data_IF_722268119413
#
_entry.id   IF_722268119413
#
_cell.length_a   1.000
_cell.length_b   1.000
_cell.length_c   1.000
_cell.angle_alpha   90.00
_cell.angle_beta   90.00
_cell.angle_gamma   90.00
#
_symmetry.space_group_name_H-M   'P 1'
#
loop_
_entity.id
_entity.type
_entity.pdbx_description
1 polymer ?
#
# COMPACT_ATOMS: atom_id res chain seq x y z
N UNK A 1 16.77 20.55 7.24
CA UNK A 1 15.28 19.75 7.90
C UNK A 1 15.42 18.45 7.74
N UNK A 2 14.87 17.74 8.83
CA UNK A 2 14.72 16.48 9.11
C UNK A 2 13.49 15.67 8.58
N UNK A 3 13.05 14.80 7.65
CA UNK A 3 12.22 14.68 6.83
C UNK A 3 11.82 13.06 8.11
N UNK A 4 10.63 12.71 8.44
CA UNK A 4 9.77 11.20 9.00
C UNK A 4 8.98 11.21 7.94
N UNK A 5 9.20 9.87 7.34
CA UNK A 5 9.00 9.56 6.08
C UNK A 5 8.28 8.18 6.30
N UNK A 6 6.67 8.03 6.44
CA UNK A 6 5.85 6.84 6.50
C UNK A 6 5.49 6.09 5.47
N UNK A 7 5.95 4.73 4.80
CA UNK A 7 5.89 4.22 3.99
C UNK A 7 5.38 3.08 3.34
N UNK A 8 6.38 2.31 2.37
CA UNK A 8 5.94 1.09 2.05
C UNK A 8 4.49 0.91 0.68
N UNK A 9 5.00 2.29 0.18
CA UNK A 9 3.73 2.61 -0.59
C UNK A 9 4.45 3.15 -2.16
N UNK A 10 3.97 2.95 -3.49
CA UNK A 10 4.68 3.13 -4.56
C UNK A 10 5.25 4.90 -4.17
N UNK A 11 3.91 6.27 -3.64
CA UNK A 11 4.26 7.08 -3.03
C UNK A 11 5.21 7.63 -2.39
N UNK A 12 5.55 6.84 -0.92
CA UNK A 12 6.54 7.03 -0.14
C UNK A 12 7.90 6.78 -1.12
N UNK A 13 7.80 5.24 -1.85
CA UNK A 13 9.44 5.11 -2.46
C UNK A 13 9.84 6.41 -3.50
N UNK A 14 8.44 7.20 -4.36
CA UNK A 14 8.93 8.23 -4.94
C UNK A 14 9.29 9.10 -4.26
N UNK A 15 9.01 9.79 -3.23
CA UNK A 15 9.07 10.93 -2.19
C UNK A 15 10.50 10.72 -1.80
N UNK A 16 10.95 9.35 -1.10
CA UNK A 16 12.43 9.04 -0.95
C UNK A 16 13.26 8.91 -1.90
N UNK A 17 12.79 8.66 -3.79
CA UNK A 17 13.87 8.55 -4.35
C UNK A 17 13.63 10.20 -4.74
N UNK A 18 12.92 11.13 -4.74
CA UNK A 18 12.98 12.46 -4.98
C UNK A 18 14.12 13.30 -3.78
N UNK A 19 14.04 12.61 -2.30
CA UNK A 19 15.07 13.17 -1.52
C UNK A 19 16.40 12.67 -1.28
N UNK A 20 16.68 11.91 -2.67
CA UNK A 20 17.81 11.23 -2.34
C UNK A 20 18.49 12.19 -4.05
N UNK A 21 17.65 12.04 -4.87
CA UNK A 21 18.14 12.80 -5.97
C UNK A 21 18.38 14.32 -5.58
N UNK A 22 17.22 15.22 -4.86
CA UNK A 22 17.65 16.54 -4.33
C UNK A 22 19.17 16.39 -3.82
N UNK A 23 19.29 15.63 -2.63
CA UNK A 23 20.53 15.60 -1.89
C UNK A 23 21.92 14.95 -2.87
N UNK A 24 21.71 14.55 -4.22
CA UNK A 24 22.82 14.31 -5.27
C UNK A 24 23.21 15.90 -5.60
N UNK A 25 21.88 15.97 -5.98
CA UNK A 25 22.08 17.86 -6.97
C UNK A 25 22.75 18.68 -5.81
N UNK A 26 22.33 19.02 -4.47
CA UNK A 26 22.91 19.40 -3.68
C UNK A 26 24.81 18.99 -3.24
N UNK A 27 24.69 17.93 -3.47
CA UNK A 27 26.32 17.54 -3.47
C UNK A 27 27.00 17.62 -4.60
N UNK A 28 26.52 17.75 -6.01
CA UNK A 28 27.18 18.34 -7.02
C UNK A 28 27.43 19.29 -6.98
N UNK A 29 26.26 20.60 -6.67
CA UNK A 29 26.59 21.66 -6.32
C UNK A 29 27.30 22.09 -5.28
N UNK A 30 27.84 21.46 -4.36
CA UNK A 30 28.81 21.37 -3.02
C UNK A 30 27.95 22.47 -2.32
N UNK A 31 26.81 22.15 -1.88
CA UNK A 31 25.80 22.51 -1.03
C UNK A 31 26.21 21.53 0.29
N UNK A 32 25.75 21.67 1.68
CA UNK A 32 25.68 21.20 2.98
C UNK A 32 24.67 21.12 3.55
N UNK A 33 23.11 21.79 3.02
CA UNK A 33 22.41 21.73 3.39
C UNK A 33 21.41 20.16 3.09
N UNK A 34 21.73 19.59 3.29
CA UNK A 34 20.99 18.00 2.63
C UNK A 34 19.94 18.25 3.76
N UNK A 35 18.69 17.15 3.16
CA UNK A 35 17.70 16.73 3.55
C UNK A 35 17.92 15.42 4.66
N UNK A 36 17.40 15.33 5.73
CA UNK A 36 17.99 14.38 6.61
C UNK A 36 16.91 13.56 6.18
N UNK A 37 16.44 12.14 6.56
CA UNK A 37 14.96 11.45 6.23
C UNK A 37 15.42 10.13 7.08
N UNK A 38 14.25 9.48 7.82
CA UNK A 38 14.34 9.18 8.26
C UNK A 38 12.74 8.17 7.64
N UNK A 39 13.16 7.04 6.78
CA UNK A 39 12.09 6.36 6.17
C UNK A 39 11.80 4.79 6.92
N UNK A 40 10.27 4.73 7.30
CA UNK A 40 9.97 3.73 7.91
C UNK A 40 8.77 2.97 7.09
N UNK A 41 9.48 1.71 6.68
CA UNK A 41 8.79 0.59 6.41
C UNK A 41 8.32 -0.53 6.98
N UNK A 42 7.28 -1.40 6.52
CA UNK A 42 6.87 -2.36 7.12
C UNK A 42 7.52 -3.53 7.00
N UNK A 43 8.14 -4.24 5.99
CA UNK A 43 8.44 -5.05 5.34
C UNK A 43 9.98 -4.78 4.82
N UNK A 44 11.45 -6.21 5.05
CA UNK A 44 12.32 -5.88 4.10
C UNK A 44 12.06 -5.60 2.85
N UNK A 45 10.94 -6.12 2.09
CA UNK A 45 10.64 -6.03 0.60
C UNK A 45 10.76 -4.22 0.41
N UNK A 46 9.79 -3.75 0.83
CA UNK A 46 9.79 -2.40 1.16
C UNK A 46 10.98 -1.53 1.39
N UNK A 47 12.15 -1.90 2.30
CA UNK A 47 12.84 -1.43 2.55
C UNK A 47 14.18 -1.58 1.03
N UNK A 48 14.07 -2.73 0.62
CA UNK A 48 14.94 -3.29 -0.60
C UNK A 48 14.77 -2.54 -1.94
N UNK A 49 13.47 -2.12 -1.90
CA UNK A 49 13.16 -0.93 -3.15
C UNK A 49 13.50 0.35 -2.75
N UNK A 50 13.68 0.58 -2.11
CA UNK A 50 14.75 2.32 -1.60
C UNK A 50 15.77 2.42 -1.90
N UNK A 51 16.31 3.12 -2.90
CA UNK A 51 17.88 3.85 -3.17
C UNK A 51 19.03 3.94 -1.71
N UNK A 52 19.59 2.91 -1.51
CA UNK A 52 20.76 3.34 -0.45
C UNK A 52 21.64 4.70 -0.73
N UNK A 53 21.05 5.40 0.27
CA UNK A 53 21.85 7.22 0.15
C UNK A 53 22.63 7.40 1.77
N UNK A 54 23.23 8.43 1.91
CA UNK A 54 24.13 8.89 3.04
C UNK A 54 22.94 9.39 3.88
N UNK A 55 22.03 10.61 3.37
CA UNK A 55 21.34 11.24 4.50
C UNK A 55 20.31 10.54 4.30
N UNK A 56 19.58 9.03 4.43
CA UNK A 56 18.45 7.92 3.97
C UNK A 56 18.71 7.69 4.69
N UNK A 57 17.92 7.26 6.32
CA UNK A 57 18.42 6.05 7.41
C UNK A 57 16.56 4.91 6.75
N UNK A 58 17.06 4.23 6.66
CA UNK A 58 15.84 3.24 5.98
C UNK A 58 15.53 2.28 7.85
N UNK A 59 13.94 2.25 8.22
CA UNK A 59 13.69 1.46 9.41
C UNK A 59 12.68 0.32 9.34
N UNK A 60 12.86 -0.78 9.33
CA UNK A 60 11.99 -1.48 8.99
C UNK A 60 11.37 -2.05 10.70
N UNK A 61 9.99 -1.98 10.03
CA UNK A 61 9.01 -2.77 11.53
C UNK A 61 7.79 -1.38 11.67
N UNK A 62 6.96 -1.69 13.12
CA UNK A 62 5.87 -1.09 13.00
C UNK A 62 6.40 -0.25 14.48
N UNK A 63 6.05 0.84 14.10
CA UNK A 63 6.04 2.20 15.47
C UNK A 63 4.52 1.94 16.30
N UNK A 64 4.57 2.16 17.74
CA UNK A 64 3.04 2.75 18.34
C UNK A 64 3.03 4.68 18.19
N UNK A 65 2.40 4.90 18.24
CA UNK A 65 2.28 6.22 18.60
C UNK A 65 3.28 7.01 19.52
N UNK A 66 3.19 6.34 20.70
CA UNK A 66 4.46 6.75 21.74
C UNK A 66 5.92 6.24 21.78
N UNK A 67 6.02 5.90 20.46
CA UNK A 67 7.06 5.26 19.75
C UNK A 67 7.77 6.49 18.92
N UNK A 68 6.76 6.97 18.23
CA UNK A 68 6.25 7.99 16.80
C UNK A 68 6.73 9.42 17.47
N UNK A 69 6.34 9.50 19.02
CA UNK A 69 6.36 11.10 19.29
C UNK A 69 7.81 10.93 20.02
N UNK A 70 8.21 10.43 20.20
CA UNK A 70 9.89 10.23 20.92
C UNK A 70 10.67 10.23 19.93
N UNK A 71 10.52 9.99 18.99
CA UNK A 71 11.51 10.29 17.94
C UNK A 71 11.21 11.39 17.54
N UNK A 72 10.01 12.12 17.50
CA UNK A 72 9.56 13.64 16.34
C UNK A 72 10.40 14.42 18.04
N UNK A 73 10.04 14.05 19.24
CA UNK A 73 9.95 15.23 19.84
C UNK A 73 12.14 15.12 20.36
N UNK A 74 12.34 14.18 19.91
CA UNK A 74 14.26 13.96 19.93
C UNK A 74 14.70 14.78 18.61
N UNK A 75 14.14 14.54 17.48
CA UNK A 75 14.59 15.62 16.76
C UNK A 75 14.30 17.01 16.61
N UNK A 76 13.13 17.61 17.31
CA UNK A 76 12.85 19.11 17.90
C UNK A 76 13.71 19.21 18.64
N UNK A 77 14.18 18.54 19.73
CA UNK A 77 15.28 19.02 20.50
C UNK A 77 16.51 19.04 20.01
N UNK A 78 17.22 18.26 19.09
CA UNK A 78 18.38 18.11 18.15
C UNK A 78 18.41 19.34 17.04
N UNK A 79 17.63 20.01 16.46
CA UNK A 79 17.37 21.14 15.97
C UNK A 79 16.99 21.89 16.80
N UNK A 80 16.53 21.95 17.86
CA UNK A 80 16.65 23.46 19.04
C UNK A 80 18.12 23.47 19.60
N UNK A 81 18.79 22.31 20.16
CA UNK A 81 20.15 22.51 20.11
C UNK A 81 21.22 23.12 18.91
N UNK A 82 21.13 23.15 17.75
CA UNK A 82 21.55 23.29 16.93
C UNK A 82 21.23 25.41 16.09
N UNK A 83 20.41 25.74 16.71
CA UNK A 83 19.50 27.18 16.33
C UNK A 83 18.48 27.28 15.86
N UNK A 84 17.56 25.74 15.02
CA UNK A 84 16.59 25.64 14.34
C UNK A 84 15.42 25.50 15.94
N UNK A 85 14.40 25.17 15.14
CA UNK A 85 13.13 25.17 15.89
C UNK A 85 12.16 23.62 15.29
N UNK A 86 11.24 23.39 15.74
CA UNK A 86 9.99 22.27 15.18
C UNK A 86 9.52 22.12 13.65
N UNK A 87 9.85 23.83 12.88
CA UNK A 87 9.96 23.58 11.88
C UNK A 87 10.41 23.02 10.39
N UNK A 88 11.66 23.13 11.28
CA UNK A 88 12.72 21.97 10.82
C UNK A 88 12.39 20.42 10.61
N UNK A 89 11.50 20.08 11.18
CA UNK A 89 11.08 18.82 11.08
C UNK A 89 9.64 18.51 10.73
N UNK A 90 9.56 17.39 9.39
CA UNK A 90 8.48 17.55 8.51
C UNK A 90 7.77 15.50 8.57
N UNK A 91 7.27 15.76 9.09
CA UNK A 91 6.27 13.95 8.84
C UNK A 91 5.43 13.77 7.59
N UNK A 92 5.83 13.08 6.59
CA UNK A 92 4.96 12.60 5.71
C UNK A 92 4.29 11.12 5.58
N UNK A 93 3.47 11.38 5.78
CA UNK A 93 2.79 10.14 5.92
C UNK A 93 2.34 9.85 4.32
N UNK A 94 3.31 8.92 3.78
CA UNK A 94 2.98 8.19 2.43
C UNK A 94 2.47 6.88 2.58
N UNK A 95 1.41 6.23 4.04
CA UNK A 95 1.37 4.94 4.33
C UNK A 95 -0.12 4.78 3.21
N UNK A 96 -0.24 3.41 3.31
CA UNK A 96 -1.53 2.89 2.26
C UNK A 96 -2.76 3.76 2.72
N UNK A 97 -3.46 4.14 2.17
CA UNK A 97 -5.10 4.58 2.53
C UNK A 97 -5.70 3.79 3.51
N UNK A 98 -5.43 2.44 3.65
CA UNK A 98 -6.05 1.26 5.04
C UNK A 98 -5.23 1.36 6.11
N UNK A 99 -4.30 2.08 6.02
CA UNK A 99 -3.28 2.41 7.10
C UNK A 99 -4.29 3.17 8.30
N UNK A 100 -4.99 2.98 8.89
CA UNK A 100 -5.72 3.64 9.50
C UNK A 100 -5.44 3.92 10.98
N UNK A 101 -4.95 2.70 11.60
CA UNK A 101 -4.00 2.77 12.53
C UNK A 101 -2.83 3.58 12.96
N UNK A 102 -2.07 3.47 11.90
CA UNK A 102 -0.48 3.66 12.09
C UNK A 102 -1.10 5.78 11.32
N UNK A 103 -1.74 6.26 10.72
CA UNK A 103 -2.51 7.05 9.99
C UNK A 103 -2.98 7.91 11.07
N UNK A 104 -3.14 7.21 12.50
CA UNK A 104 -3.65 7.99 13.44
C UNK A 104 -3.23 7.92 14.32
N UNK A 105 -1.67 6.89 14.69
CA UNK A 105 -0.72 7.68 15.69
C UNK A 105 -0.04 8.62 15.15
N UNK A 106 0.40 8.19 13.92
CA UNK A 106 1.22 9.83 13.04
C UNK A 106 0.81 10.77 13.67
N UNK A 107 -0.68 11.16 12.86
CA UNK A 107 -1.34 12.28 13.24
C UNK A 107 -1.04 12.61 15.03
N UNK A 108 -1.90 11.64 15.58
CA UNK A 108 -1.48 12.09 17.17
C UNK A 108 -0.29 12.55 17.60
N UNK A 109 0.81 11.55 17.41
CA UNK A 109 2.13 11.92 17.77
C UNK A 109 2.56 13.30 17.15
N UNK A 110 2.21 13.60 16.05
CA UNK A 110 2.56 14.77 15.47
C UNK A 110 1.99 16.01 15.95
N UNK A 111 0.58 15.67 16.51
CA UNK A 111 -0.25 17.01 17.29
C UNK A 111 0.73 16.96 19.13
N UNK A 112 0.93 16.36 19.74
CA UNK A 112 1.61 15.94 20.96
C UNK A 112 3.01 16.47 20.93
N UNK A 113 3.72 16.53 19.68
CA UNK A 113 4.98 17.10 19.78
C UNK A 113 5.24 18.67 19.41
N UNK A 114 4.34 18.55 18.55
CA UNK A 114 3.85 19.90 17.55
C UNK A 114 4.52 20.38 16.06
N UNK A 115 4.82 19.16 15.49
CA UNK A 115 5.63 19.24 14.36
C UNK A 115 4.36 18.92 13.53
N UNK A 116 4.27 19.49 11.79
CA UNK A 116 3.94 19.55 10.56
C UNK A 116 3.85 18.22 9.44
N UNK A 117 2.77 17.61 9.21
CA UNK A 117 2.28 16.72 8.66
C UNK A 117 1.82 16.80 7.53
N UNK A 118 2.44 15.93 6.97
CA UNK A 118 1.43 15.54 4.80
C UNK A 118 1.62 14.87 5.03
N UNK A 119 -0.16 14.36 5.03
CA UNK A 119 -0.32 13.41 4.50
C UNK A 119 -0.80 13.41 2.94
N UNK A 120 -0.20 12.32 2.02
CA UNK A 120 0.28 11.91 0.60
C UNK A 120 -1.70 11.57 0.30
N UNK A 121 -1.91 12.76 -0.24
CA UNK A 121 -3.72 12.04 -1.45
C UNK A 121 -3.36 10.98 -2.21
N UNK A 122 -4.26 10.01 -2.20
CA UNK A 122 -4.45 9.88 -3.37
C UNK A 122 -5.46 9.76 -3.72
N UNK A 123 -5.72 10.34 -5.33
CA UNK A 123 -7.49 10.60 -6.21
C UNK A 123 -7.84 9.05 -6.35
N UNK A 124 -9.04 8.58 -5.19
CA UNK A 124 -10.01 7.95 -5.79
C UNK A 124 -10.53 7.95 -6.73
N UNK A 125 -10.06 7.73 -8.14
CA UNK A 125 -10.84 8.52 -9.14
C UNK A 125 -11.65 6.74 -9.45
N UNK A 126 -13.05 7.11 -9.95
CA UNK A 126 -13.50 6.36 -10.60
C UNK A 126 -12.70 6.38 -11.98
N UNK A 127 -11.38 5.39 -12.09
CA UNK A 127 -10.40 5.61 -13.44
C UNK A 127 -11.16 4.73 -14.57
N UNK A 128 -11.69 5.19 -15.73
CA UNK A 128 -12.25 4.46 -16.72
C UNK A 128 -10.94 3.30 -17.27
N UNK A 129 -11.92 2.22 -17.28
CA UNK A 129 -11.14 0.77 -17.73
C UNK A 129 -9.86 0.44 -18.74
N UNK A 130 -9.78 2.22 -19.25
CA UNK A 130 -8.95 2.41 -20.49
C UNK A 130 -7.51 2.95 -19.34
N UNK A 131 -8.09 3.84 -18.64
CA UNK A 131 -6.94 4.83 -18.25
C UNK A 131 -5.98 3.50 -16.91
N UNK A 132 -6.62 3.00 -16.10
CA UNK A 132 -6.25 1.86 -15.31
C UNK A 132 -5.76 0.48 -16.16
N UNK A 133 -5.29 0.53 -17.74
CA UNK A 133 -4.70 -0.45 -18.04
C UNK A 133 -3.03 0.02 -18.38
N UNK A 134 -3.14 1.40 -18.88
CA UNK A 134 -1.94 1.80 -18.81
C UNK A 134 -0.82 2.41 -17.72
N UNK A 135 -1.76 2.55 -16.48
CA UNK A 135 -0.73 2.88 -15.67
C UNK A 135 0.48 1.51 -15.05
N UNK A 136 1.25 1.45 -15.84
CA UNK A 136 2.30 0.28 -15.48
C UNK A 136 2.85 0.44 -13.66
N UNK A 137 1.72 -0.01 -12.85
CA UNK A 137 2.23 -0.06 -11.17
C UNK A 137 1.20 -1.10 -10.54
N UNK A 138 1.42 -2.09 -9.42
CA UNK A 138 0.47 -2.63 -9.03
C UNK A 138 -0.49 -1.78 -8.13
N UNK A 139 -1.78 -1.46 -9.32
CA UNK A 139 -2.72 -0.47 -8.79
C UNK A 139 -3.79 -1.61 -8.30
N UNK A 140 -4.38 -0.58 -7.35
CA UNK A 140 -5.22 -1.41 -6.29
C UNK A 140 -6.78 -0.83 -6.58
N UNK A 141 -7.43 -1.26 -6.66
CA UNK A 141 -8.77 -1.40 -7.28
C UNK A 141 -9.78 -1.54 -6.11
N UNK A 142 -10.89 -0.42 -5.98
CA UNK A 142 -12.06 -0.63 -4.95
C UNK A 142 -13.42 -1.08 -4.94
N UNK A 143 -13.80 -2.04 -4.64
CA UNK A 143 -14.93 -2.19 -4.80
C UNK A 143 -16.05 -2.52 -3.48
N UNK A 144 -17.66 -1.83 -3.55
CA UNK A 144 -18.53 -2.15 -2.06
C UNK A 144 -18.80 -2.90 -2.09
N UNK A 145 -18.47 -4.22 -3.05
CA UNK A 145 -18.95 -5.73 -2.82
C UNK A 145 -18.27 -6.27 -3.51
N UNK A 146 -18.68 -8.04 -3.90
CA UNK A 146 -18.04 -9.22 -4.72
C UNK A 146 -18.22 -9.14 -5.87
N UNK A 147 -19.53 -8.99 -5.98
CA UNK A 147 -20.56 -8.59 -7.21
C UNK A 147 -20.31 -7.50 -7.90
N UNK A 148 -19.82 -6.35 -7.26
CA UNK A 148 -19.11 -5.14 -7.90
C UNK A 148 -18.01 -5.72 -9.19
N UNK A 149 -17.24 -6.42 -7.89
CA UNK A 149 -15.38 -6.61 -8.51
C UNK A 149 -15.52 -7.67 -9.50
N UNK A 150 -16.72 -8.45 -9.55
CA UNK A 150 -16.64 -9.58 -10.18
C UNK A 150 -17.58 -8.83 -11.66
N UNK A 151 -18.57 -8.13 -11.59
CA UNK A 151 -18.67 -6.75 -12.49
C UNK A 151 -17.46 -6.31 -13.53
N UNK A 152 -16.81 -5.67 -12.44
CA UNK A 152 -15.86 -5.06 -13.13
C UNK A 152 -14.64 -6.08 -14.26
N UNK A 153 -14.64 -7.30 -13.51
CA UNK A 153 -13.71 -8.48 -13.99
C UNK A 153 -14.31 -8.72 -15.23
N UNK A 154 -15.53 -9.00 -15.22
CA UNK A 154 -16.82 -9.53 -16.99
C UNK A 154 -16.56 -8.36 -17.69
N UNK A 155 -16.46 -6.99 -17.25
CA UNK A 155 -16.17 -6.19 -18.62
C UNK A 155 -14.39 -6.49 -19.22
N UNK A 156 -13.76 -6.50 -18.19
CA UNK A 156 -11.87 -6.16 -18.58
C UNK A 156 -11.99 -7.89 -19.24
N UNK A 157 -12.81 -9.05 -19.19
CA UNK A 157 -12.20 -10.25 -19.96
C UNK A 157 -13.27 -10.22 -21.08
N UNK A 158 -14.12 -9.45 -21.63
CA UNK A 158 -14.59 -8.84 -22.41
C UNK A 158 -13.93 -7.88 -23.47
N UNK A 159 -12.49 -7.64 -22.69
CA UNK A 159 -11.30 -7.48 -23.64
C UNK A 159 -9.91 -7.94 -23.80
N UNK A 160 -9.56 -8.12 -24.78
CA UNK A 160 -8.37 -8.76 -25.51
C UNK A 160 -7.10 -9.68 -24.20
N UNK A 161 -7.44 -8.90 -23.46
CA UNK A 161 -6.21 -9.58 -22.06
C UNK A 161 -6.94 -10.29 -21.33
N UNK A 162 -6.92 -11.62 -21.30
CA UNK A 162 -7.15 -12.58 -19.85
C UNK A 162 -5.76 -12.99 -19.16
N UNK A 163 -5.91 -12.47 -18.32
CA UNK A 163 -4.98 -12.91 -17.27
C UNK A 163 -5.84 -13.90 -16.30
N UNK A 164 -4.76 -14.52 -14.99
CA UNK A 164 -5.16 -15.33 -14.02
C UNK A 164 -5.90 -14.66 -12.71
N UNK A 165 -6.89 -15.00 -12.32
CA UNK A 165 -7.46 -14.52 -10.96
C UNK A 165 -7.30 -15.15 -10.46
N UNK A 166 -6.50 -14.33 -9.05
CA UNK A 166 -6.52 -15.18 -7.53
C UNK A 166 -7.45 -14.74 -6.29
N UNK A 167 -8.46 -15.21 -6.36
CA UNK A 167 -9.64 -14.88 -5.48
C UNK A 167 -9.29 -15.36 -3.79
N UNK A 168 -9.27 -14.70 -3.03
CA UNK A 168 -8.63 -14.52 -1.64
C UNK A 168 -10.24 -14.48 -0.34
N UNK A 169 -11.24 -14.33 -1.33
CA UNK A 169 -12.09 -13.89 -0.37
C UNK A 169 -13.07 -15.49 0.26
N UNK A 170 -12.64 -16.23 -0.25
CA UNK A 170 -13.10 -17.43 0.50
C UNK A 170 -14.89 -17.91 -0.08
N UNK A 171 -14.94 -18.99 0.12
CA UNK A 171 -16.45 -19.19 -0.96
C UNK A 171 -17.37 -18.92 -0.57
N UNK A 172 -17.45 -18.03 0.70
CA UNK A 172 -19.11 -17.62 0.39
C UNK A 172 -19.80 -17.14 -0.47
N UNK A 173 -19.38 -16.14 -1.16
CA UNK A 173 -19.71 -15.28 -2.10
C UNK A 173 -19.37 -15.63 -3.58
N UNK A 174 -18.75 -17.16 -3.96
CA UNK A 174 -17.87 -17.51 -4.47
C UNK A 174 -18.73 -17.55 -6.21
N UNK A 175 -20.02 -17.67 -5.84
CA UNK A 175 -21.03 -18.09 -7.25
C UNK A 175 -21.01 -16.86 -7.75
N UNK A 176 -20.58 -15.41 -7.29
CA UNK A 176 -20.91 -13.91 -7.85
C UNK A 176 -19.40 -14.24 -9.38
N UNK A 177 -18.72 -14.37 -8.91
CA UNK A 177 -17.42 -14.48 -10.18
C UNK A 177 -18.13 -15.46 -11.75
N UNK A 178 -18.84 -16.36 -11.14
CA UNK A 178 -19.91 -17.09 -12.30
C UNK A 178 -20.10 -16.10 -13.48
N UNK A 179 -20.21 -14.74 -13.58
CA UNK A 179 -20.41 -13.89 -14.74
C UNK A 179 -19.42 -13.59 -15.30
N UNK A 180 -18.00 -14.12 -14.66
CA UNK A 180 -17.25 -13.61 -15.54
C UNK A 180 -17.05 -14.72 -17.10
N UNK A 181 -17.06 -14.22 -18.43
CA UNK A 181 -16.98 -15.71 -19.43
C UNK A 181 -15.54 -16.29 -19.36
N UNK A 182 -16.07 -17.57 -18.91
CA UNK A 182 -14.76 -18.75 -19.24
C UNK A 182 -14.59 -18.76 -17.92
N UNK A 183 -15.00 -18.61 -16.96
CA UNK A 183 -14.14 -18.22 -15.69
C UNK A 183 -13.25 -19.29 -14.75
N UNK A 184 -14.03 -20.63 -14.93
CA UNK A 184 -13.14 -21.63 -14.80
C UNK A 184 -11.75 -21.56 -15.26
N UNK A 185 -11.64 -21.26 -16.39
CA UNK A 185 -10.52 -21.00 -17.12
C UNK A 185 -9.06 -19.88 -16.67
N UNK A 186 -10.01 -18.58 -15.75
CA UNK A 186 -8.85 -18.41 -14.97
C UNK A 186 -9.01 -17.74 -13.58
N UNK A 187 -9.91 -18.32 -12.98
CA UNK A 187 -10.18 -18.45 -11.46
C UNK A 187 -9.78 -19.30 -10.32
N UNK A 188 -8.36 -18.67 -10.33
CA UNK A 188 -8.10 -19.68 -9.05
C UNK A 188 -8.59 -19.42 -7.57
N UNK A 189 -9.62 -20.08 -6.52
CA UNK A 189 -9.89 -20.09 -5.95
C UNK A 189 -9.30 -20.76 -4.50
N UNK A 190 -8.82 -19.42 -3.35
CA UNK A 190 -8.23 -19.80 -2.56
C UNK A 190 -9.32 -20.00 -0.78
N UNK A 191 -9.73 -21.07 -0.45
CA UNK A 191 -10.41 -21.69 0.23
C UNK A 191 -10.10 -22.18 1.42
N UNK A 192 -11.20 -22.47 2.38
CA UNK A 192 -10.94 -23.22 3.22
C UNK A 192 -11.18 -24.58 2.92
N UNK A 193 -10.13 -25.90 3.65
CA UNK A 193 -9.92 -27.53 3.08
C UNK A 193 -11.04 -27.79 3.77
N UNK A 194 -12.63 -28.03 3.13
CA UNK A 194 -13.66 -28.52 3.71
C UNK A 194 -14.59 -29.00 2.14
N UNK A 195 -14.88 -29.84 2.80
CA UNK A 195 -15.83 -30.89 1.77
C UNK A 195 -17.17 -29.99 1.20
N UNK A 196 -17.72 -29.26 2.28
CA UNK A 196 -18.97 -28.24 1.73
C UNK A 196 -17.95 -27.45 0.75
N UNK A 197 -17.31 -26.64 0.64
CA UNK A 197 -15.80 -25.74 0.61
C UNK A 197 -15.71 -26.18 -1.14
N UNK A 198 -15.53 -27.99 -1.30
CA UNK A 198 -14.65 -28.47 -2.26
C UNK A 198 -16.17 -28.25 -3.37
N UNK A 199 -17.19 -29.06 -2.92
CA UNK A 199 -18.73 -29.66 -3.24
C UNK A 199 -19.46 -28.13 -3.87
N UNK A 200 -19.52 -26.89 -3.33
CA UNK A 200 -19.51 -25.82 -3.34
C UNK A 200 -19.30 -25.40 -5.09
N UNK A 201 -17.54 -25.41 -4.91
CA UNK A 201 -16.91 -24.90 -5.92
C UNK A 201 -17.00 -26.05 -7.21
N UNK A 202 -17.22 -27.27 -6.90
CA UNK A 202 -16.89 -28.14 -8.05
C UNK A 202 -18.85 -28.46 -8.86
N UNK A 203 -19.82 -28.14 -7.46
CA UNK A 203 -21.11 -28.00 -8.55
C UNK A 203 -21.30 -26.33 -8.88
N UNK A 204 -20.40 -24.66 -9.35
CA UNK A 204 -20.27 -24.28 -9.68
C UNK A 204 -19.24 -24.33 -11.02
N UNK A 205 -18.74 -25.37 -11.18
CA UNK A 205 -18.22 -25.09 -12.38
C UNK A 205 -16.60 -25.00 -12.06
N UNK A 206 -16.27 -24.50 -10.99
CA UNK A 206 -14.89 -24.20 -10.49
C UNK A 206 -14.19 -25.58 -10.64
N UNK A 207 -12.73 -25.33 -11.46
CA UNK A 207 -11.78 -26.50 -11.62
C UNK A 207 -11.10 -26.81 -10.40
N UNK A 208 -10.60 -28.24 -10.13
CA UNK A 208 -10.36 -28.37 -9.33
C UNK A 208 -8.88 -28.22 -9.24
N UNK A 209 -8.05 -28.62 -10.65
CA UNK A 209 -6.44 -28.28 -10.12
C UNK A 209 -5.96 -26.39 -10.14
N UNK A 210 -7.47 -25.80 -10.14
CA UNK A 210 -7.68 -24.45 -9.29
C UNK A 210 -8.04 -23.93 -7.91
N UNK A 211 -8.07 -25.15 -7.17
CA UNK A 211 -8.57 -24.98 -5.70
C UNK A 211 -7.45 -24.90 -4.74
N UNK A 212 -7.23 -24.09 -4.62
CA UNK A 212 -6.07 -23.61 -3.30
C UNK A 212 -6.53 -24.07 -1.77
N UNK A 213 -7.01 -24.92 -1.66
CA UNK A 213 -8.12 -25.57 -0.45
C UNK A 213 -6.33 -25.06 0.85
N UNK A 214 -6.01 -24.50 1.92
CA UNK A 214 -6.04 -24.18 2.89
C UNK A 214 -6.14 -23.28 3.76
N UNK A 215 -5.79 -23.63 5.11
CA UNK A 215 -5.69 -22.55 6.19
C UNK A 215 -4.85 -21.66 6.48
N UNK A 216 -4.95 -20.27 6.87
CA UNK A 216 -4.27 -19.42 6.92
C UNK A 216 -3.67 -18.68 8.83
N UNK A 217 -3.17 -17.86 8.86
CA UNK A 217 -2.74 -17.01 8.15
C UNK A 217 -1.41 -17.11 7.41
N UNK A 218 -1.51 -16.56 5.82
CA UNK A 218 -0.39 -16.58 5.30
C UNK A 218 0.82 -15.54 5.21
N UNK A 219 2.17 -16.02 5.17
CA UNK A 219 3.30 -15.29 4.84
C UNK A 219 3.64 -14.36 3.82
N UNK A 220 4.07 -13.25 3.44
CA UNK A 220 4.65 -12.92 2.00
C UNK A 220 4.98 -14.04 1.21
N UNK A 221 5.92 -15.02 1.76
CA UNK A 221 6.32 -15.55 0.69
C UNK A 221 5.62 -16.47 0.25
N UNK A 222 4.72 -17.25 1.08
CA UNK A 222 3.28 -17.84 0.67
C UNK A 222 2.61 -17.44 -0.34
N UNK A 223 2.53 -16.01 -0.19
CA UNK A 223 1.27 -15.22 -0.63
C UNK A 223 1.97 -15.16 -2.65
N UNK A 224 3.11 -14.82 -2.51
CA UNK A 224 4.19 -14.88 -3.92
C UNK A 224 4.23 -16.23 -3.94
N UNK A 225 4.13 -17.34 -3.54
CA UNK A 225 4.46 -18.66 -4.18
C UNK A 225 3.01 -18.70 -4.93
N UNK A 226 1.78 -18.65 -4.27
CA UNK A 226 0.71 -18.96 -4.73
C UNK A 226 0.02 -17.40 -5.73
N UNK A 227 0.78 -16.38 -5.90
CA UNK A 227 0.34 -15.62 -7.20
C UNK A 227 1.36 -16.35 -8.36
N UNK A 228 2.13 -16.55 -8.09
CA UNK A 228 3.62 -17.36 -8.99
C UNK A 228 2.72 -18.75 -9.52
N UNK A 229 2.62 -19.38 -8.58
CA UNK A 229 1.66 -20.62 -8.99
C UNK A 229 0.19 -20.49 -9.83
N UNK A 230 -0.57 -19.72 -9.79
CA UNK A 230 -2.14 -18.75 -10.65
C UNK A 230 -1.47 -18.52 -11.79
N UNK A 231 -0.10 -17.81 -12.19
CA UNK A 231 0.33 -16.88 -13.27
C UNK A 231 -0.66 -15.51 -12.90
N UNK A 232 -1.21 -15.13 -11.93
CA UNK A 232 -2.02 -14.34 -11.53
C UNK A 232 -1.89 -12.87 -11.93
N UNK A 233 -3.05 -12.30 -12.54
CA UNK A 233 -2.60 -10.77 -13.46
C UNK A 233 -3.74 -10.13 -12.16
N UNK A 234 -4.61 -10.67 -11.47
CA UNK A 234 -5.54 -9.78 -10.56
C UNK A 234 -5.48 -10.73 -9.19
N UNK A 235 -5.35 -10.02 -8.11
CA UNK A 235 -5.65 -10.70 -6.52
C UNK A 235 -6.94 -10.02 -6.25
N UNK A 236 -7.64 -10.96 -5.97
CA UNK A 236 -9.35 -10.52 -5.19
C UNK A 236 -9.02 -10.61 -3.68
N UNK A 237 -9.22 -9.68 -3.04
CA UNK A 237 -9.17 -9.70 -1.67
C UNK A 237 -10.40 -8.65 -0.89
N UNK A 238 -10.31 -9.43 0.46
CA UNK A 238 -11.06 -8.21 1.81
C UNK A 238 -9.81 -7.78 2.30
N UNK A 239 -9.95 -6.05 3.01
CA UNK A 239 -9.00 -5.94 3.88
C UNK A 239 -10.09 -6.09 5.13
N UNK A 240 -9.51 -7.71 5.71
CA UNK A 240 -9.49 -7.95 6.80
C UNK A 240 -8.50 -7.72 7.89
N UNK A 241 -7.99 -6.66 7.77
CA UNK A 241 -6.76 -5.95 8.56
C UNK A 241 -5.73 -7.14 8.85
N UNK A 242 -4.87 -6.58 9.60
CA UNK A 242 -3.70 -7.92 9.71
C UNK A 242 -3.71 -9.29 10.02
N UNK A 243 -4.69 -9.10 11.00
CA UNK A 243 -5.72 -11.11 11.54
C UNK A 243 -5.59 -11.58 10.28
N UNK A 244 -6.04 -10.96 9.34
CA UNK A 244 -6.60 -12.01 7.98
C UNK A 244 -5.41 -12.13 7.03
N UNK A 245 -4.20 -11.51 7.82
CA UNK A 245 -3.07 -10.95 6.49
C UNK A 245 -3.24 -10.39 5.27
N UNK A 246 -3.96 -9.01 5.34
CA UNK A 246 -4.38 -8.73 4.39
C UNK A 246 -2.88 -7.65 3.63
N UNK A 247 -2.02 -7.23 4.92
CA UNK A 247 -0.86 -6.80 4.19
C UNK A 247 0.23 -7.44 3.54
N UNK A 248 0.53 -9.01 4.17
CA UNK A 248 0.99 -9.89 3.02
C UNK A 248 0.64 -10.14 1.78
N UNK A 249 -0.64 -10.06 1.79
CA UNK A 249 -1.54 -10.47 0.25
C UNK A 249 -0.73 -9.34 -0.68
N UNK A 250 -0.92 -7.90 0.01
CA UNK A 250 -0.47 -6.19 -1.05
C UNK A 250 0.65 -6.35 -1.14
N UNK A 251 1.42 -6.69 -0.29
CA UNK A 251 3.10 -7.04 -0.59
C UNK A 251 3.49 -7.72 -1.60
N UNK A 252 3.09 -8.87 -1.34
CA UNK A 252 3.29 -10.02 -2.49
C UNK A 252 2.76 -9.52 -3.78
N UNK A 253 1.53 -9.05 -3.83
CA UNK A 253 0.77 -8.57 -5.34
C UNK A 253 1.70 -7.49 -5.96
N UNK A 254 2.22 -6.54 -4.76
CA UNK A 254 2.74 -5.34 -5.73
C UNK A 254 4.74 -5.81 -6.15
N UNK A 255 4.71 -6.61 -5.32
CA UNK A 255 6.17 -7.52 -5.74
C UNK A 255 5.90 -7.84 -7.14
N UNK A 256 4.67 -8.44 -7.49
CA UNK A 256 4.62 -9.35 -9.07
C UNK A 256 3.71 -8.20 -10.00
N UNK A 257 3.93 -7.07 -10.05
CA UNK A 257 3.07 -6.30 -10.78
C UNK A 257 1.19 -7.09 -10.57
N UNK A 258 1.04 -7.40 -9.92
CA UNK A 258 0.01 -8.14 -9.42
C UNK A 258 -1.47 -6.69 -9.38
N UNK A 259 -2.28 -6.57 -9.75
CA UNK A 259 -3.11 -5.67 -9.25
C UNK A 259 -4.31 -6.04 -8.47
N UNK A 260 -4.46 -5.16 -7.65
CA UNK A 260 -5.25 -5.50 -6.57
C UNK A 260 -6.48 -5.30 -6.49
N UNK A 261 -7.91 -6.33 -5.94
CA UNK A 261 -8.80 -6.26 -6.50
C UNK A 261 -9.49 -6.31 -5.04
N UNK A 262 -9.69 -5.02 -4.35
CA UNK A 262 -10.01 -5.17 -2.50
C UNK A 262 -11.46 -4.84 -2.41
N UNK A 263 -12.12 -5.47 -1.83
CA UNK A 263 -13.79 -5.63 -1.61
C UNK A 263 -13.32 -4.55 0.11
N UNK A 264 -14.42 -4.01 -0.49
CA UNK A 264 -14.36 -2.81 0.91
C UNK A 264 -13.71 -1.54 1.20
N UNK A 265 -14.76 -0.70 1.21
CA UNK A 265 -13.13 0.75 1.03
C UNK A 265 -12.95 0.84 1.86
N UNK A 266 -11.39 1.92 1.97
CA UNK A 266 -10.93 1.97 3.40
C UNK A 266 -12.12 3.23 4.14
N UNK A 267 -11.94 2.55 5.39
CA UNK A 267 -12.34 3.82 6.16
C UNK A 267 -11.77 4.85 6.03
N UNK A 268 -11.98 6.24 6.23
CA UNK A 268 -10.85 7.32 6.56
C UNK A 268 -10.66 7.34 7.61
N UNK A 269 -9.54 7.41 8.10
CA UNK A 269 -8.47 8.02 9.31
C UNK A 269 -9.15 9.16 9.55
N UNK A 270 -9.32 9.49 10.94
CA UNK A 270 -9.72 10.97 11.18
C UNK A 270 -8.94 11.47 11.03
N UNK A 271 -8.75 12.52 10.24
CA UNK A 271 -7.99 13.20 9.78
C UNK A 271 -8.09 14.47 10.76
N UNK A 272 -7.41 15.15 11.45
CA UNK A 272 -7.17 16.63 11.92
C UNK A 272 -7.85 17.58 10.38
N UNK A 273 -7.99 18.55 11.03
CA UNK A 273 -8.74 20.00 10.49
C UNK A 273 -8.22 20.98 10.74
N UNK A 274 -6.39 20.98 10.60
CA UNK A 274 -5.35 21.70 11.84
C UNK A 274 -4.43 22.29 10.54
N UNK A 275 -4.21 23.51 10.70
CA UNK A 275 -3.11 24.08 9.67
C UNK A 275 -1.82 23.22 9.93
N UNK A 276 -1.16 22.58 10.90
CA UNK A 276 0.02 21.85 10.94
C UNK A 276 -0.36 20.13 10.15
N UNK A 277 -1.58 20.01 9.88
CA UNK A 277 -1.51 18.58 9.23
C UNK A 277 -2.12 18.84 7.54
N UNK A 278 -1.68 18.53 6.55
CA UNK A 278 -1.79 18.95 5.11
C UNK A 278 -2.47 17.62 4.73
N UNK A 279 -2.89 17.72 3.33
CA UNK A 279 -3.68 16.70 2.63
C UNK A 279 -3.30 17.14 1.27
N UNK A 280 -2.48 16.44 0.60
CA UNK A 280 -2.03 17.02 -0.64
C UNK A 280 -1.76 15.72 -1.42
N UNK A 281 -1.83 16.22 -2.83
CA UNK A 281 -1.29 14.53 -3.95
C UNK A 281 0.33 15.03 -3.87
N UNK A 282 0.35 13.71 -4.55
CA UNK A 282 1.92 13.29 -4.73
C UNK A 282 3.29 14.36 -5.33
N UNK A 283 2.47 14.83 -6.28
CA UNK A 283 3.36 15.75 -7.02
C UNK A 283 3.36 16.83 -6.19
N UNK A 284 2.62 17.75 -5.42
CA UNK A 284 2.50 18.48 -4.43
C UNK A 284 3.60 18.72 -3.67
N UNK A 285 3.28 17.25 -3.19
CA UNK A 285 4.73 17.02 -2.05
C UNK A 285 6.11 16.93 -2.35
N UNK A 286 6.01 16.26 -3.97
CA UNK A 286 7.15 16.38 -4.59
C UNK A 286 8.08 17.86 -5.11
N UNK A 287 7.26 18.60 -5.35
CA UNK A 287 7.36 20.38 -5.81
C UNK A 287 7.35 20.37 -4.59
N UNK A 288 6.97 20.60 -2.98
CA UNK A 288 7.50 21.50 -1.95
C UNK A 288 8.67 21.10 -1.24
N UNK A 289 9.18 19.63 -1.73
CA UNK A 289 10.39 19.09 -1.55
C UNK A 289 11.70 19.79 -2.42
N UNK A 290 11.02 19.87 -3.46
CA UNK A 290 12.29 20.43 -4.20
C UNK A 290 12.32 22.06 -4.11
N UNK A 291 11.61 22.70 -3.29
CA UNK A 291 11.50 24.25 -3.17
C UNK A 291 12.87 24.36 -1.23
N UNK A 292 13.55 23.06 -0.94
CA UNK A 292 14.30 23.28 0.27
C UNK A 292 15.55 22.84 0.31
#
# INVERSE_FOLDING_TARGET
MHIFLFGGTTEGRKIANCIAEINEEKNIAGLLDYLEADVFVATDYGASLLKKEKHINVHIGRLDRDQMAKLFGKAVLDAENQGGDAGDILVIDATHPYANVVTENIAMACEAVGVGCIRVHRPYGRLSSIEMMERGSSDFVYFDSVKEAAGWLKTVYSSEIKKNILITTGSKEIQEYTVIPDFSEYCYVRALPTEEVLKKCSELGFRRDRLILMQGPFGVDMNLAQLRYADAGFLVTKDSGEIGGFPEKCDAAIELGVRVLVIGRPTHAMVPNEDWYQVIGLQEVIDFLEML
#
